data_IF_728690609671
#
_entry.id   IF_728690609671
#
_cell.length_a   1.000
_cell.length_b   1.000
_cell.length_c   1.000
_cell.angle_alpha   90.00
_cell.angle_beta   90.00
_cell.angle_gamma   90.00
#
_symmetry.space_group_name_H-M   'P 1'
#
loop_
_entity.id
_entity.type
_entity.pdbx_description
1 polymer ?
#
# COMPACT_ATOMS: atom_id res chain seq x y z
N UNK A 1 -11.94 12.72 -22.03
CA UNK A 1 -11.75 12.85 -20.85
C UNK A 1 -10.31 12.96 -20.73
N UNK A 2 -9.76 13.73 -19.45
CA UNK A 2 -8.34 13.86 -19.26
C UNK A 2 -8.02 12.94 -18.28
N UNK A 3 -6.53 12.41 -18.40
CA UNK A 3 -6.67 11.08 -17.85
C UNK A 3 -6.12 11.72 -16.35
N UNK A 4 -6.43 11.28 -14.95
CA UNK A 4 -6.09 11.58 -14.01
C UNK A 4 -5.75 10.32 -13.11
N UNK A 5 -4.43 10.76 -12.73
CA UNK A 5 -3.48 9.79 -11.19
C UNK A 5 -4.45 9.88 -10.01
N UNK A 6 -4.96 8.45 -9.98
CA UNK A 6 -5.88 8.50 -8.88
C UNK A 6 -5.53 8.02 -7.72
N UNK A 7 -4.27 7.66 -7.86
CA UNK A 7 -3.25 7.20 -6.64
C UNK A 7 -1.35 6.48 -7.66
N UNK A 8 -0.73 6.21 -6.73
CA UNK A 8 0.43 5.81 -6.80
C UNK A 8 1.14 4.44 -5.80
N UNK A 9 2.39 3.61 -6.51
CA UNK A 9 2.40 2.70 -5.60
C UNK A 9 3.29 3.54 -4.40
N UNK A 10 2.64 3.13 -2.82
CA UNK A 10 3.36 3.39 -2.20
C UNK A 10 4.71 3.01 -1.73
N UNK A 11 5.35 4.48 -1.14
CA UNK A 11 6.85 3.77 -1.25
C UNK A 11 7.49 2.80 0.05
N UNK A 12 6.54 2.54 1.09
CA UNK A 12 6.76 1.31 1.68
C UNK A 12 6.22 0.01 1.00
N UNK A 13 5.09 0.51 -0.17
CA UNK A 13 5.17 -1.08 -0.59
C UNK A 13 6.48 -1.48 -1.25
N UNK A 14 7.27 -2.41 -1.02
CA UNK A 14 8.19 -3.33 -1.27
C UNK A 14 8.01 -3.75 -3.28
N UNK A 15 9.20 -2.98 -3.71
CA UNK A 15 8.35 -2.78 -5.67
C UNK A 15 8.61 -3.77 -6.19
N UNK A 16 9.34 -5.24 -5.36
CA UNK A 16 9.67 -6.48 -6.14
C UNK A 16 8.88 -7.73 -5.75
N UNK A 17 7.87 -7.56 -4.98
CA UNK A 17 7.25 -8.14 -4.17
C UNK A 17 5.82 -8.28 -4.39
N UNK A 18 5.32 -9.47 -5.22
CA UNK A 18 4.24 -9.78 -5.58
C UNK A 18 3.10 -9.47 -4.78
N UNK A 19 1.81 -8.73 -4.80
CA UNK A 19 0.95 -9.03 -4.12
C UNK A 19 -0.06 -10.58 -4.29
N UNK A 20 -0.48 -10.97 -3.27
CA UNK A 20 -1.42 -12.37 -3.15
C UNK A 20 -3.04 -11.84 -3.17
N UNK A 21 -3.24 -10.45 -3.40
CA UNK A 21 -4.41 -9.66 -3.52
C UNK A 21 -5.08 -9.59 -4.74
N UNK A 22 -6.28 -10.18 -5.02
CA UNK A 22 -7.13 -9.86 -6.35
C UNK A 22 -7.14 -8.14 -6.75
N UNK A 23 -7.15 -7.70 -7.93
CA UNK A 23 -7.41 -6.52 -8.44
C UNK A 23 -8.52 -6.02 -7.84
N UNK A 24 -8.72 -5.10 -7.07
CA UNK A 24 -9.81 -3.95 -6.46
C UNK A 24 -10.44 -5.10 -5.21
N UNK A 25 -10.05 -5.94 -5.12
CA UNK A 25 -10.47 -6.41 -3.95
C UNK A 25 -10.04 -5.43 -2.86
N UNK A 26 -11.24 -5.55 -1.18
CA UNK A 26 -10.96 -4.93 -0.07
C UNK A 26 -9.49 -4.75 0.50
N UNK A 27 -8.69 -6.27 0.15
CA UNK A 27 -7.56 -6.48 1.06
C UNK A 27 -6.40 -5.76 0.28
N UNK A 28 -6.36 -5.80 -0.96
CA UNK A 28 -5.36 -5.19 -1.75
C UNK A 28 -5.65 -3.14 -1.53
N UNK A 29 -6.53 -3.16 -1.55
CA UNK A 29 -6.79 -1.27 -1.35
C UNK A 29 -6.44 -1.00 0.24
N UNK A 30 -6.99 -1.87 1.48
CA UNK A 30 -6.33 -1.88 2.95
C UNK A 30 -5.17 -1.21 3.16
N UNK A 31 -4.42 -2.50 2.79
CA UNK A 31 -3.05 -2.61 2.87
C UNK A 31 -2.03 -1.33 1.51
N UNK A 32 -3.01 -1.17 0.38
CA UNK A 32 -2.27 0.59 -0.20
C UNK A 32 -2.27 1.30 0.65
N UNK A 33 -3.58 1.45 1.54
CA UNK A 33 -3.92 2.94 2.23
C UNK A 33 -3.18 2.42 3.84
N UNK A 34 -2.87 1.61 4.12
CA UNK A 34 -1.89 1.45 5.26
C UNK A 34 -0.57 1.97 5.03
N UNK A 35 -0.04 1.44 3.61
CA UNK A 35 1.37 1.68 3.32
C UNK A 35 0.92 2.96 3.13
N UNK A 36 0.52 4.12 2.58
CA UNK A 36 0.18 5.55 2.20
C UNK A 36 0.41 6.42 3.54
N UNK A 37 -0.78 5.99 4.26
CA UNK A 37 -0.50 6.33 5.68
C UNK A 37 1.28 5.94 6.60
N UNK A 38 1.90 5.20 6.22
CA UNK A 38 3.15 5.17 6.58
C UNK A 38 4.28 6.03 5.90
N UNK A 39 3.80 6.12 4.97
CA UNK A 39 4.81 6.76 3.89
C UNK A 39 3.82 8.44 4.80
N UNK A 40 3.05 8.47 4.39
CA UNK A 40 2.76 10.44 5.01
C UNK A 40 3.45 10.70 6.47
N UNK A 41 2.95 9.73 7.59
CA UNK A 41 3.67 9.95 8.73
C UNK A 41 5.45 9.49 8.93
N UNK A 42 5.66 9.06 7.99
CA UNK A 42 7.23 8.92 8.25
C UNK A 42 8.06 7.74 8.81
N UNK A 43 7.11 6.93 8.98
CA UNK A 43 7.37 5.89 10.42
C UNK A 43 7.64 4.44 9.82
N UNK A 44 7.93 4.21 8.49
CA UNK A 44 8.31 2.93 7.77
C UNK A 44 9.44 2.02 8.65
N UNK A 45 10.54 3.25 9.24
CA UNK A 45 11.56 2.55 9.65
C UNK A 45 11.46 2.47 11.59
N UNK A 46 9.80 2.77 12.05
CA UNK A 46 9.70 2.60 13.69
C UNK A 46 8.21 1.93 13.52
N UNK A 47 7.73 0.97 12.55
CA UNK A 47 6.55 0.56 12.60
C UNK A 47 6.96 -1.22 12.34
N UNK A 48 6.55 -1.74 13.36
CA UNK A 48 6.59 -3.77 12.78
C UNK A 48 5.17 -4.08 12.29
N UNK A 49 4.97 -4.61 11.12
CA UNK A 49 3.68 -4.89 10.69
C UNK A 49 3.58 -6.54 10.84
N UNK A 50 2.49 -6.92 11.34
CA UNK A 50 1.76 -8.01 11.84
C UNK A 50 0.43 -8.44 11.48
N UNK A 51 0.24 -9.41 10.17
CA UNK A 51 -0.70 -9.92 9.38
C UNK A 51 -0.74 -11.67 10.03
N UNK A 52 -2.33 -11.93 10.49
CA UNK A 52 -2.57 -13.38 10.35
C UNK A 52 -2.94 -13.81 9.00
N UNK A 53 -2.65 -13.49 8.26
CA UNK A 53 -3.06 -14.23 6.55
C UNK A 53 -1.93 -14.61 6.04
#
# INVERSE_FOLDING_TARGET
MSEVKIYERPKTWMPDVSSHYCPGCGHGIAHRLVCEVIDELGIQNHSIGVAPV
#
